data_IF_456905716071
#
_entry.id   IF_456905716071
#
_cell.length_a   1.000
_cell.length_b   1.000
_cell.length_c   1.000
_cell.angle_alpha   90.00
_cell.angle_beta   90.00
_cell.angle_gamma   90.00
#
_symmetry.space_group_name_H-M   'P 1'
#
loop_
_entity.id
_entity.type
_entity.pdbx_description
1 polymer ?
#
# COMPACT_ATOMS: atom_id res chain seq x y z
N UNK A 1 33.49 4.95 -18.61
CA UNK A 1 33.46 4.14 -17.63
C UNK A 1 31.60 3.74 -18.36
N UNK A 2 31.38 2.75 -18.83
CA UNK A 2 30.11 2.11 -19.03
C UNK A 2 29.74 1.69 -17.96
N UNK A 3 28.29 1.82 -17.99
CA UNK A 3 27.43 0.34 -17.40
C UNK A 3 26.63 0.46 -18.10
N UNK A 4 26.59 -1.10 -18.73
CA UNK A 4 25.37 -1.37 -20.22
C UNK A 4 24.42 -1.97 -19.48
N UNK A 5 22.82 -1.44 -20.08
CA UNK A 5 22.02 -2.53 -19.92
C UNK A 5 21.00 -2.59 -18.32
N UNK A 6 19.86 -1.15 -18.48
CA UNK A 6 18.76 -1.51 -17.78
C UNK A 6 17.66 -0.76 -18.94
N UNK A 7 16.62 -1.68 -19.39
CA UNK A 7 15.56 -1.31 -20.35
C UNK A 7 14.87 0.33 -19.47
N UNK A 8 14.63 1.14 -18.90
CA UNK A 8 13.71 1.65 -17.86
C UNK A 8 12.51 1.94 -19.07
N UNK A 9 11.63 0.71 -18.83
CA UNK A 9 10.11 1.19 -19.57
C UNK A 9 9.13 1.27 -18.34
N UNK A 10 8.77 1.82 -18.15
CA UNK A 10 7.85 2.21 -16.78
C UNK A 10 7.13 3.42 -17.46
N UNK A 11 6.76 2.83 -18.70
CA UNK A 11 4.89 3.14 -18.84
C UNK A 11 3.95 2.21 -18.70
N UNK A 12 3.05 2.29 -17.60
CA UNK A 12 1.41 2.58 -18.07
C UNK A 12 0.62 3.08 -17.20
N UNK A 13 -0.52 3.54 -17.51
CA UNK A 13 -1.58 3.93 -16.95
C UNK A 13 -2.18 3.50 -15.96
N UNK A 14 -2.65 4.57 -14.75
CA UNK A 14 -4.01 4.60 -13.82
C UNK A 14 -4.32 3.16 -13.75
N UNK A 15 -4.12 2.94 -12.26
CA UNK A 15 -5.47 1.64 -11.85
C UNK A 15 -6.12 1.99 -10.41
N UNK A 16 -7.19 2.12 -11.02
CA UNK A 16 -8.36 1.94 -9.78
C UNK A 16 -8.53 0.80 -8.91
N UNK A 17 -8.27 0.80 -8.01
CA UNK A 17 -8.89 -0.52 -6.76
C UNK A 17 -10.26 -0.31 -6.94
N UNK A 18 -11.09 -0.99 -8.01
CA UNK A 18 -12.31 -1.46 -7.63
C UNK A 18 -12.66 -2.57 -6.87
N UNK A 19 -12.24 -2.34 -5.41
CA UNK A 19 -13.40 -3.61 -4.95
C UNK A 19 -14.09 -4.38 -5.40
N UNK A 20 -14.33 -5.44 -6.16
CA UNK A 20 -14.90 -6.49 -6.05
C UNK A 20 -15.71 -6.71 -5.08
N UNK A 21 -17.37 -6.85 -5.46
CA UNK A 21 -18.60 -7.23 -4.83
C UNK A 21 -18.57 -6.96 -3.31
N UNK A 22 -19.68 -6.01 -3.47
CA UNK A 22 -20.68 -5.96 -2.11
C UNK A 22 -21.39 -7.64 -2.41
N UNK A 23 -20.85 -8.47 -1.44
CA UNK A 23 -21.84 -9.12 -1.19
C UNK A 23 -22.26 -8.71 0.38
N UNK A 24 -23.64 -8.99 0.03
CA UNK A 24 -24.63 -8.78 0.78
C UNK A 24 -24.40 -10.23 2.00
N UNK A 25 -23.87 -10.37 3.33
CA UNK A 25 -23.20 -11.16 4.40
C UNK A 25 -24.91 -11.10 4.56
N UNK A 26 -25.35 -12.44 4.32
CA UNK A 26 -26.52 -12.77 5.59
C UNK A 26 -26.27 -13.16 6.75
N UNK A 27 -26.95 -12.25 7.57
CA UNK A 27 -26.39 -12.47 9.02
C UNK A 27 -26.46 -13.08 9.78
N UNK A 28 -25.89 -13.92 9.70
CA UNK A 28 -25.96 -15.34 10.85
C UNK A 28 -24.93 -15.68 11.62
N UNK A 29 -24.73 -15.61 13.07
CA UNK A 29 -23.95 -15.42 13.83
C UNK A 29 -23.27 -16.85 14.02
N UNK A 30 -23.92 -18.32 13.60
CA UNK A 30 -23.37 -19.19 13.34
C UNK A 30 -22.07 -18.89 12.27
N UNK A 31 -22.42 -18.42 11.06
CA UNK A 31 -21.57 -18.16 9.61
C UNK A 31 -20.49 -17.62 10.46
N UNK A 32 -20.74 -16.32 11.06
CA UNK A 32 -19.47 -15.48 11.82
C UNK A 32 -18.62 -16.45 12.55
N UNK A 33 -18.83 -16.76 13.17
CA UNK A 33 -18.70 -18.00 14.53
C UNK A 33 -17.25 -18.79 13.96
N UNK A 34 -17.74 -19.38 12.72
CA UNK A 34 -17.74 -20.39 12.03
C UNK A 34 -16.38 -20.07 11.59
N UNK A 35 -16.70 -19.29 10.56
CA UNK A 35 -15.18 -18.20 10.08
C UNK A 35 -13.84 -18.03 11.40
N UNK A 36 -14.47 -16.91 12.27
CA UNK A 36 -13.60 -16.77 13.35
C UNK A 36 -12.78 -17.70 13.70
N UNK A 37 -13.83 -19.29 13.88
CA UNK A 37 -13.17 -20.43 14.87
C UNK A 37 -11.61 -21.08 13.69
N UNK A 38 -12.69 -20.64 12.38
CA UNK A 38 -11.87 -21.51 11.27
C UNK A 38 -10.27 -20.48 10.91
N UNK A 39 -10.44 -19.23 11.07
CA UNK A 39 -9.21 -18.47 11.33
C UNK A 39 -8.59 -18.75 12.24
N UNK A 40 -8.92 -19.10 13.15
CA UNK A 40 -8.42 -19.27 15.15
C UNK A 40 -7.36 -20.46 14.86
N UNK A 41 -7.70 -21.29 14.08
CA UNK A 41 -7.56 -23.05 13.90
C UNK A 41 -5.98 -22.81 12.41
N UNK A 42 -6.14 -21.86 11.50
CA UNK A 42 -4.76 -21.74 10.61
C UNK A 42 -3.43 -21.22 11.05
N UNK A 43 -3.21 -21.03 12.73
CA UNK A 43 -1.87 -20.41 12.96
C UNK A 43 -1.07 -21.24 13.78
N UNK A 44 -0.36 -22.50 13.12
CA UNK A 44 0.61 -23.15 13.80
C UNK A 44 1.98 -22.04 13.59
N UNK A 45 2.17 -21.04 12.32
CA UNK A 45 3.63 -20.21 12.18
C UNK A 45 3.14 -18.87 11.93
N UNK A 46 2.03 -17.69 12.28
CA UNK A 46 1.55 -16.84 13.12
C UNK A 46 1.20 -15.87 12.11
N UNK A 47 1.22 -16.30 10.39
CA UNK A 47 0.71 -15.45 9.70
C UNK A 47 -1.03 -15.32 9.35
N UNK A 48 -1.88 -14.98 9.77
CA UNK A 48 -2.85 -14.15 9.21
C UNK A 48 -2.92 -13.49 7.86
N UNK A 49 -2.56 -14.36 6.92
CA UNK A 49 -3.05 -13.53 5.68
C UNK A 49 -4.63 -13.78 5.46
N UNK A 50 -5.21 -12.43 4.85
CA UNK A 50 -6.92 -12.50 4.39
C UNK A 50 -6.73 -14.00 3.51
N UNK A 51 -7.70 -14.77 3.84
CA UNK A 51 -8.49 -15.98 3.14
C UNK A 51 -9.02 -16.05 1.88
N UNK A 52 -9.10 -14.97 1.68
CA UNK A 52 -10.32 -14.63 0.19
C UNK A 52 -8.90 -13.81 -1.01
N UNK A 53 -7.89 -13.38 -0.33
CA UNK A 53 -6.89 -12.79 -1.39
C UNK A 53 -7.29 -11.91 -1.66
N UNK A 54 -6.66 -10.80 -2.59
CA UNK A 54 -6.98 -9.73 -3.12
C UNK A 54 -5.97 -8.80 -4.34
N UNK A 55 -6.55 -8.65 -5.51
CA UNK A 55 -5.90 -8.07 -6.38
C UNK A 55 -5.24 -6.88 -6.38
N UNK A 56 -3.76 -6.58 -6.08
CA UNK A 56 -2.71 -6.01 -6.45
C UNK A 56 -2.23 -4.94 -7.57
N UNK A 57 -1.82 -3.83 -7.66
CA UNK A 57 -2.32 -3.10 -8.77
C UNK A 57 -0.70 -1.82 -8.49
N UNK A 58 -0.54 -1.20 -9.50
CA UNK A 58 0.76 -0.06 -9.53
C UNK A 58 0.45 0.94 -9.85
N UNK A 59 0.95 2.09 -9.11
CA UNK A 59 0.62 3.80 -9.58
C UNK A 59 1.28 4.07 -8.81
N UNK A 60 2.13 5.30 -9.53
CA UNK A 60 3.00 6.16 -8.73
C UNK A 60 1.85 7.81 -9.69
N UNK A 61 1.63 8.72 -8.85
CA UNK A 61 0.51 9.53 -9.16
C UNK A 61 1.61 11.12 -8.69
N UNK A 62 2.57 10.82 -8.56
CA UNK A 62 3.20 11.99 -7.07
C UNK A 62 2.52 12.69 -6.30
N UNK A 63 1.56 12.27 -5.90
CA UNK A 63 0.19 13.11 -5.07
C UNK A 63 1.18 12.94 -3.84
N UNK A 64 0.87 13.84 -2.72
CA UNK A 64 0.94 13.76 -1.23
C UNK A 64 0.46 12.22 -1.18
N UNK A 65 0.46 11.65 0.09
CA UNK A 65 0.36 10.24 0.24
C UNK A 65 -0.56 10.67 1.05
N UNK A 66 -1.79 9.52 1.59
CA UNK A 66 -2.81 9.96 2.23
C UNK A 66 -2.36 9.68 3.56
N UNK A 67 -1.39 9.28 3.94
CA UNK A 67 -0.97 9.23 5.15
C UNK A 67 -0.21 10.02 6.02
N UNK A 68 0.27 11.21 4.91
CA UNK A 68 1.11 12.38 5.27
C UNK A 68 -0.07 13.36 5.82
N UNK A 69 -0.88 13.37 5.91
CA UNK A 69 -2.16 14.51 6.66
C UNK A 69 -2.03 14.02 8.16
N UNK A 70 -1.76 15.36 8.78
CA UNK A 70 -1.66 15.04 10.19
C UNK A 70 -3.26 14.55 10.73
N UNK A 71 -3.55 14.32 12.36
CA UNK A 71 -4.43 14.26 12.15
C UNK A 71 -5.32 13.00 12.53
N UNK A 72 -4.42 12.18 12.20
CA UNK A 72 -3.81 10.32 11.86
C UNK A 72 -3.65 10.42 13.36
N UNK A 73 -4.89 9.05 14.46
CA UNK A 73 -4.92 8.54 15.78
C UNK A 73 -4.30 7.43 15.90
N UNK A 74 -3.91 6.76 14.92
CA UNK A 74 -3.27 5.00 14.78
C UNK A 74 -1.85 5.36 14.36
N UNK A 75 -1.34 6.27 13.81
CA UNK A 75 0.01 6.35 13.60
C UNK A 75 0.74 7.51 14.51
N UNK A 76 2.03 6.90 14.77
CA UNK A 76 3.00 7.97 15.80
C UNK A 76 3.17 9.46 15.69
N UNK A 77 3.27 9.63 14.43
CA UNK A 77 3.32 10.61 13.34
C UNK A 77 3.04 10.52 11.54
N UNK A 78 2.83 11.59 10.94
CA UNK A 78 2.49 11.28 9.49
C UNK A 78 3.73 11.16 9.14
N UNK A 79 3.61 10.05 7.67
CA UNK A 79 4.20 10.12 6.70
C UNK A 79 5.05 11.55 6.16
N UNK A 80 6.36 11.27 5.51
CA UNK A 80 6.98 12.17 5.23
C UNK A 80 6.36 12.90 3.47
N UNK A 81 6.32 13.86 3.28
CA UNK A 81 6.21 14.58 1.60
C UNK A 81 7.69 15.26 1.49
N UNK A 82 7.56 15.74 0.31
CA UNK A 82 8.54 15.80 -0.23
C UNK A 82 8.62 17.25 -0.97
N UNK A 83 9.29 17.83 -1.68
CA UNK A 83 9.18 19.09 -2.40
C UNK A 83 9.13 18.45 -3.71
N UNK A 84 9.34 19.01 -5.33
CA UNK A 84 9.11 18.88 -6.33
C UNK A 84 10.58 18.07 -6.63
N UNK A 85 11.25 18.25 -6.19
CA UNK A 85 12.64 17.18 -6.19
C UNK A 85 12.48 16.03 -5.52
N UNK A 86 11.67 15.72 -4.61
CA UNK A 86 11.41 14.23 -4.68
C UNK A 86 12.43 14.00 -3.88
N UNK A 87 13.56 14.70 -2.95
CA UNK A 87 14.30 14.22 -2.03
C UNK A 87 13.88 15.36 -0.46
N UNK A 88 13.93 16.90 -1.05
CA UNK A 88 13.96 17.59 0.26
C UNK A 88 12.69 17.22 0.74
N UNK A 89 12.48 16.77 2.00
CA UNK A 89 11.73 16.43 3.10
C UNK A 89 11.27 18.14 3.70
N UNK A 90 9.35 18.32 3.92
CA UNK A 90 8.77 19.10 3.82
C UNK A 90 8.34 18.60 5.44
N UNK A 91 8.52 19.91 6.23
CA UNK A 91 8.44 19.51 7.95
C UNK A 91 7.05 19.85 8.11
N UNK A 92 6.11 20.63 7.40
CA UNK A 92 4.75 20.83 7.41
C UNK A 92 4.35 20.04 7.18
N UNK A 93 3.33 19.71 7.85
CA UNK A 93 2.36 18.14 7.25
C UNK A 93 1.15 18.60 6.67
N UNK A 94 0.53 20.22 7.07
CA UNK A 94 0.18 20.74 6.23
C UNK A 94 -0.44 21.41 4.78
N UNK A 95 1.20 21.12 4.81
CA UNK A 95 1.40 21.65 2.92
C UNK A 95 0.18 21.27 1.83
N UNK A 96 0.21 21.40 1.17
CA UNK A 96 -1.16 21.42 -0.18
C UNK A 96 -0.69 20.34 -0.70
N UNK A 97 -1.16 19.29 -1.48
CA UNK A 97 -0.34 18.15 -2.85
C UNK A 97 -0.44 18.74 -3.89
N UNK A 98 0.49 18.45 -3.97
CA UNK A 98 0.79 19.10 -5.80
C UNK A 98 0.08 19.18 -6.47
N UNK A 99 -0.87 17.83 -6.53
CA UNK A 99 -2.31 17.47 -7.48
C UNK A 99 -3.25 17.95 -7.15
N UNK A 100 -3.45 19.30 -6.37
CA UNK A 100 -4.44 20.15 -5.38
C UNK A 100 -3.48 21.46 -5.76
N UNK A 101 -2.57 21.92 -6.64
CA UNK A 101 -1.90 23.04 -7.05
C UNK A 101 -1.00 23.45 -5.67
N UNK A 102 -0.47 22.51 -4.82
CA UNK A 102 0.44 22.95 -3.61
C UNK A 102 1.74 22.47 -3.83
N UNK A 103 2.56 21.98 -3.22
CA UNK A 103 4.45 22.09 -3.12
C UNK A 103 5.02 20.45 -2.42
N UNK A 104 3.72 19.68 -1.67
CA UNK A 104 4.31 18.24 -1.61
C UNK A 104 3.85 16.95 -2.59
N UNK A 105 4.61 16.45 -2.39
CA UNK A 105 4.48 14.87 -3.10
C UNK A 105 5.05 14.04 -2.35
N UNK A 106 5.14 12.94 -3.09
CA UNK A 106 5.31 11.71 -2.70
C UNK A 106 6.94 11.83 -2.52
N UNK A 107 7.71 11.41 -1.62
CA UNK A 107 8.94 11.16 -1.32
C UNK A 107 9.63 9.88 -2.09
N UNK A 108 10.90 10.28 -3.06
CA UNK A 108 12.00 9.03 -3.76
C UNK A 108 12.46 7.87 -3.20
N UNK A 109 12.17 8.18 -1.33
CA UNK A 109 12.53 7.33 -0.58
C UNK A 109 11.39 6.66 -0.36
N UNK A 110 10.37 6.41 -1.07
CA UNK A 110 8.54 5.55 -0.85
C UNK A 110 8.59 4.92 -1.68
N UNK A 111 9.59 4.70 -2.59
CA UNK A 111 9.78 4.13 -4.04
C UNK A 111 9.92 2.81 -3.57
N UNK A 112 10.02 1.43 -4.87
CA UNK A 112 9.69 -0.39 -3.91
C UNK A 112 11.73 -0.39 -4.07
N UNK A 113 11.93 -1.13 -3.28
CA UNK A 113 12.90 -1.93 -3.07
C UNK A 113 12.93 -3.71 -3.16
N UNK A 114 13.93 -3.95 -3.25
CA UNK A 114 14.88 -5.49 -3.11
C UNK A 114 15.29 -5.78 -1.66
N UNK A 115 14.99 -6.34 -0.38
CA UNK A 115 15.93 -6.19 0.12
C UNK A 115 17.20 -6.76 0.30
N UNK A 116 18.56 -6.42 0.78
CA UNK A 116 20.00 -6.11 0.20
C UNK A 116 20.27 -7.76 1.20
N UNK A 117 19.48 -8.29 1.86
CA UNK A 117 20.09 -9.37 2.48
C UNK A 117 19.04 -10.72 2.08
N UNK A 118 18.18 -10.15 1.43
CA UNK A 118 17.30 -11.47 0.75
C UNK A 118 16.37 -11.10 -0.53
N UNK A 119 17.26 -11.66 -1.77
CA UNK A 119 16.64 -11.07 -3.04
C UNK A 119 15.22 -11.42 -3.39
N UNK A 120 14.52 -12.36 -2.57
CA UNK A 120 13.37 -12.70 -3.19
C UNK A 120 12.47 -12.25 -2.25
N UNK A 121 12.95 -11.01 -1.20
CA UNK A 121 11.97 -9.93 -0.05
C UNK A 121 11.98 -9.04 -1.00
N UNK A 122 10.76 -8.14 -1.27
CA UNK A 122 10.77 -6.92 -1.60
C UNK A 122 10.05 -6.39 -0.24
N UNK A 123 10.25 -5.04 -0.24
CA UNK A 123 9.35 -3.79 0.07
C UNK A 123 8.90 -2.65 -0.80
N UNK A 124 7.86 -2.27 -0.34
CA UNK A 124 7.26 -1.34 -0.97
C UNK A 124 5.61 -1.22 -0.27
N UNK A 125 5.50 0.65 -0.40
CA UNK A 125 4.06 1.20 0.28
C UNK A 125 3.57 0.93 -0.75
N UNK A 126 1.49 1.16 -0.26
CA UNK A 126 0.94 0.92 -1.18
C UNK A 126 -0.45 1.78 -0.02
N UNK A 127 -1.56 1.70 -1.22
CA UNK A 127 -2.72 2.43 -1.39
C UNK A 127 -3.78 1.47 -1.07
N UNK A 128 -4.69 1.34 -0.63
CA UNK A 128 -5.70 0.90 -0.70
C UNK A 128 -7.15 1.33 0.07
N UNK A 129 -8.33 0.78 -0.84
CA UNK A 129 -9.45 1.70 -0.99
C UNK A 129 -10.31 1.52 1.34
N UNK A 130 -10.68 2.98 0.66
CA UNK A 130 -11.18 3.38 1.80
C UNK A 130 -12.40 2.96 2.38
N UNK A 131 -12.16 1.18 2.56
CA UNK A 131 -13.99 0.27 2.84
C UNK A 131 -14.34 0.79 4.35
N UNK A 132 -13.28 0.42 5.45
CA UNK A 132 -13.64 0.55 6.56
C UNK A 132 -12.76 1.67 7.45
N UNK A 133 -12.76 3.12 6.70
CA UNK A 133 -12.00 4.06 6.92
C UNK A 133 -10.62 3.90 7.64
N UNK A 134 -9.89 5.13 7.10
CA UNK A 134 -8.49 5.41 7.03
C UNK A 134 -7.82 4.70 8.03
N UNK A 135 -8.21 5.41 9.15
CA UNK A 135 -7.47 4.45 10.53
C UNK A 135 -7.52 2.94 10.81
N UNK A 136 -8.43 2.25 9.81
CA UNK A 136 -7.92 0.92 9.52
C UNK A 136 -6.64 0.01 9.26
N UNK A 137 -5.65 1.08 8.82
CA UNK A 137 -4.87 0.67 7.77
C UNK A 137 -3.58 1.55 7.60
N UNK A 138 -3.75 2.78 7.64
CA UNK A 138 -2.42 4.22 8.22
C UNK A 138 -1.43 3.75 8.93
N UNK A 139 -0.23 3.31 8.40
CA UNK A 139 0.95 2.99 9.27
C UNK A 139 1.17 1.38 9.59
N UNK A 140 0.05 0.67 9.16
CA UNK A 140 0.22 -0.81 9.42
C UNK A 140 1.22 -1.35 7.72
N UNK A 141 1.71 -2.47 8.51
CA UNK A 141 2.56 -3.33 7.70
C UNK A 141 1.90 -4.29 6.84
N UNK A 142 1.59 -5.34 5.76
CA UNK A 142 1.76 -6.44 5.57
C UNK A 142 2.36 -7.19 4.70
N UNK A 143 2.26 -8.59 4.99
CA UNK A 143 2.96 -9.67 4.03
C UNK A 143 2.41 -9.80 3.20
N UNK A 144 2.71 -9.89 2.14
CA UNK A 144 1.90 -10.29 1.00
C UNK A 144 2.55 -11.31 -0.16
N UNK A 145 2.15 -12.04 -0.10
CA UNK A 145 2.39 -13.33 -1.09
C UNK A 145 1.60 -13.41 -2.64
N UNK A 146 2.18 -12.78 -3.31
CA UNK A 146 1.56 -13.05 -4.62
C UNK A 146 2.05 -14.69 -5.01
N UNK A 147 0.35 -15.09 -5.49
CA UNK A 147 0.12 -16.40 -6.30
C UNK A 147 0.38 -16.08 -7.41
N UNK A 148 0.39 -15.27 -8.50
CA UNK A 148 0.56 -14.93 -9.76
C UNK A 148 1.97 -13.68 -9.56
N UNK A 149 2.28 -13.61 -10.27
CA UNK A 149 3.58 -12.53 -10.58
C UNK A 149 2.69 -11.39 -11.35
N UNK A 150 2.66 -10.11 -11.24
CA UNK A 150 2.26 -9.34 -12.50
C UNK A 150 3.30 -8.97 -13.83
N UNK A 151 2.36 -9.46 -14.96
CA UNK A 151 3.31 -9.40 -16.19
C UNK A 151 3.47 -10.82 -16.66
N UNK A 152 2.74 -11.50 -15.93
CA UNK A 152 2.91 -12.86 -16.82
C UNK A 152 2.12 -13.52 -18.12
N UNK A 153 1.79 -12.37 -18.70
CA UNK A 153 1.02 -13.19 -20.62
C UNK A 153 1.64 -13.13 -21.39
#
# INVERSE_FOLDING_TARGET
MRLPGQPFFMLFASVLLLGADGLHVPSSSSTQRQIDEYNRRQSPDGQHCEVTGGQATQYWDCCKVGAAWPGKNVVVRPAHSCAKDGVTRLEDSMTTSGSKGGSAFACNSQQPFVSSSNPMLSYAVGARPIALGEDSFFGACYSIQFQELPGKT
#
